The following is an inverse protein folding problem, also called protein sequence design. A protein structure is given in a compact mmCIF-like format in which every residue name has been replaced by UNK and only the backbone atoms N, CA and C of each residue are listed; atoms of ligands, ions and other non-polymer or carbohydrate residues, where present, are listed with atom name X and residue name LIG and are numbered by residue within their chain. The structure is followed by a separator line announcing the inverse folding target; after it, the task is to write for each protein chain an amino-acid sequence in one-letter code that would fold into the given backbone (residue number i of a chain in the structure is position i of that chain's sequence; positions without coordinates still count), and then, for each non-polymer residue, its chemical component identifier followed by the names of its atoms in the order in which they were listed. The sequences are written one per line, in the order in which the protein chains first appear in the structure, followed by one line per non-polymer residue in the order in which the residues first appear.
data_IF_369457603935
#
_entry.id   IF_369457603935
#
_cell.length_a   1.000
_cell.length_b   1.000
_cell.length_c   1.000
_cell.angle_alpha   90.00
_cell.angle_beta   90.00
_cell.angle_gamma   90.00
#
_symmetry.space_group_name_H-M   'P 1'
#
loop_
_entity.id
_entity.type
_entity.pdbx_description
1 polymer ?
#
# COMPACT_ATOMS: atom_id res chain seq x y z
N UNK A 1 -3.17 23.95 -13.28
CA UNK A 1 -4.24 23.00 -12.69
C UNK A 1 -3.49 21.95 -12.04
N UNK A 2 -4.12 22.51 -10.42
CA UNK A 2 -3.90 21.07 -9.69
C UNK A 2 -4.65 20.18 -10.35
N UNK A 3 -4.49 18.42 -10.06
CA UNK A 3 -4.80 17.37 -10.38
C UNK A 3 -6.02 17.57 -9.78
N UNK A 4 -7.69 16.90 -9.79
CA UNK A 4 -8.64 17.13 -8.97
C UNK A 4 -7.96 15.66 -8.32
N UNK A 5 -7.96 15.81 -6.98
CA UNK A 5 -7.94 14.50 -6.03
C UNK A 5 -9.20 13.81 -6.03
N UNK A 6 -9.01 12.81 -6.58
CA UNK A 6 -10.79 12.40 -7.23
C UNK A 6 -10.86 11.75 -5.10
N UNK A 7 -12.41 11.91 -5.19
CA UNK A 7 -12.62 11.65 -3.54
C UNK A 7 -13.20 10.47 -3.30
N UNK A 8 -12.07 9.40 -3.91
CA UNK A 8 -12.69 7.94 -4.23
C UNK A 8 -11.27 7.28 -4.12
N UNK A 9 -11.30 6.00 -3.74
CA UNK A 9 -9.74 5.35 -4.05
C UNK A 9 -9.53 4.89 -5.50
N UNK A 10 -8.43 5.37 -5.96
CA UNK A 10 -7.77 5.47 -7.06
C UNK A 10 -8.04 3.54 -7.40
N UNK A 11 -8.36 3.30 -8.88
CA UNK A 11 -8.16 2.01 -9.49
C UNK A 11 -6.98 1.52 -8.79
N UNK A 12 -7.27 0.31 -8.98
CA UNK A 12 -5.69 -0.63 -8.29
C UNK A 12 -4.93 -0.62 -9.62
N UNK A 13 -3.73 -0.10 -9.91
CA UNK A 13 -2.57 -0.05 -10.96
C UNK A 13 -2.41 -0.81 -11.77
N UNK A 14 -1.92 -0.84 -13.13
CA UNK A 14 -1.02 -1.76 -13.62
C UNK A 14 0.27 -1.51 -13.55
N UNK A 15 1.05 -2.49 -13.39
CA UNK A 15 2.61 -2.53 -13.12
C UNK A 15 3.21 -2.85 -14.00
N UNK A 16 4.00 -1.92 -15.05
CA UNK A 16 4.65 -2.29 -15.62
C UNK A 16 5.68 -3.69 -15.96
N UNK A 17 6.60 -3.85 -14.64
CA UNK A 17 7.21 -4.90 -14.63
C UNK A 17 7.42 -5.45 -13.27
N UNK A 18 6.12 -5.77 -12.65
CA UNK A 18 5.86 -6.45 -11.54
C UNK A 18 7.23 -7.16 -10.36
N UNK A 19 8.58 -7.41 -11.44
CA UNK A 19 10.06 -7.87 -11.31
C UNK A 19 10.42 -6.76 -10.56
N UNK A 20 10.61 -6.01 -11.63
CA UNK A 20 11.32 -4.54 -11.57
C UNK A 20 11.03 -3.39 -10.45
N UNK A 21 11.44 -3.87 -8.92
CA UNK A 21 11.19 -2.94 -8.15
C UNK A 21 12.08 -1.54 -7.89
N UNK A 22 11.38 -0.48 -7.95
CA UNK A 22 12.23 0.50 -8.01
C UNK A 22 12.45 1.48 -6.31
N UNK A 23 12.24 0.46 -5.30
CA UNK A 23 12.69 -0.07 -4.23
C UNK A 23 12.28 -1.42 -3.30
N UNK A 24 13.02 -1.80 -2.68
CA UNK A 24 12.93 -3.01 -1.89
C UNK A 24 13.68 -2.68 -0.33
N UNK A 25 13.29 -2.41 0.89
CA UNK A 25 13.75 -2.12 2.02
C UNK A 25 13.14 -2.75 2.79
N UNK A 26 13.56 -3.88 3.44
CA UNK A 26 13.48 -4.79 4.49
C UNK A 26 12.89 -4.11 6.05
N UNK A 27 13.81 -2.81 6.29
CA UNK A 27 13.55 -1.85 7.52
C UNK A 27 13.16 -0.57 7.23
N UNK A 28 12.46 -0.31 6.35
CA UNK A 28 12.15 1.40 5.99
C UNK A 28 11.44 1.91 7.30
N UNK A 29 12.03 2.81 7.62
CA UNK A 29 11.68 3.14 8.96
C UNK A 29 10.73 4.59 8.67
N UNK A 30 9.26 4.74 9.21
CA UNK A 30 8.12 5.53 9.71
C UNK A 30 8.58 6.39 10.67
N UNK A 31 8.02 7.57 10.54
CA UNK A 31 7.91 8.54 11.86
C UNK A 31 5.92 8.30 11.84
N UNK A 32 5.41 8.57 13.04
CA UNK A 32 3.94 8.60 13.65
C UNK A 32 3.72 9.57 14.85
N UNK A 33 3.44 10.19 14.90
CA UNK A 33 2.58 11.14 16.12
C UNK A 33 1.89 10.23 17.13
N UNK A 34 1.58 8.89 17.12
CA UNK A 34 1.03 8.11 17.91
C UNK A 34 2.38 7.94 19.01
N UNK A 35 1.71 7.18 20.19
CA UNK A 35 2.67 6.99 21.27
C UNK A 35 3.53 5.54 20.67
N UNK A 36 4.94 6.10 20.54
CA UNK A 36 5.98 5.44 20.46
C UNK A 36 6.67 5.98 18.73
N UNK A 37 6.05 7.03 18.61
CA UNK A 37 7.21 8.07 17.77
C UNK A 37 6.88 7.56 15.53
N UNK A 38 6.87 6.26 15.69
CA UNK A 38 7.51 5.77 14.40
C UNK A 38 7.61 3.68 14.52
N UNK A 39 8.27 3.43 13.34
CA UNK A 39 8.86 1.91 13.50
C UNK A 39 9.46 1.74 12.12
N UNK A 40 9.63 0.51 12.07
CA UNK A 40 10.21 0.15 11.13
C UNK A 40 9.41 -0.73 9.74
N UNK A 41 9.33 -1.02 8.85
CA UNK A 41 8.36 -2.25 8.26
C UNK A 41 9.01 -2.31 6.74
N UNK A 42 8.86 -3.49 5.88
CA UNK A 42 9.24 -3.73 5.08
C UNK A 42 8.26 -2.77 3.95
N UNK A 43 8.80 -2.25 3.18
CA UNK A 43 8.41 -0.88 1.85
C UNK A 43 8.83 -1.55 0.66
N UNK A 44 8.01 -2.09 -0.46
CA UNK A 44 8.05 -2.03 -1.38
C UNK A 44 7.67 -1.60 -2.53
N UNK A 45 8.26 -0.89 -3.89
CA UNK A 45 7.82 -0.09 -4.57
C UNK A 45 8.02 -0.15 -5.86
N UNK A 46 6.75 0.09 -6.96
CA UNK A 46 6.87 -0.63 -8.15
C UNK A 46 6.66 0.85 -9.03
N UNK A 47 6.73 1.07 -10.55
CA UNK A 47 6.37 2.13 -11.34
C UNK A 47 4.98 1.44 -12.19
N UNK A 48 3.92 2.29 -12.11
CA UNK A 48 2.80 2.19 -12.70
C UNK A 48 2.44 2.57 -14.01
N UNK A 49 2.20 1.61 -14.95
CA UNK A 49 1.82 1.77 -16.34
C UNK A 49 1.57 3.54 -16.98
N UNK A 50 0.81 4.24 -16.01
CA UNK A 50 -0.07 5.15 -15.75
C UNK A 50 1.23 6.78 -15.85
N UNK A 51 3.09 6.12 -15.07
CA UNK A 51 4.30 7.05 -14.60
C UNK A 51 3.88 7.49 -13.34
N UNK A 52 2.80 6.97 -12.85
CA UNK A 52 3.07 6.85 -10.63
C UNK A 52 3.77 5.60 -10.16
N UNK A 53 3.31 5.39 -9.14
CA UNK A 53 3.90 4.29 -8.67
C UNK A 53 2.81 3.55 -7.53
N UNK A 54 2.72 1.90 -7.10
CA UNK A 54 2.22 1.48 -6.02
C UNK A 54 3.35 1.40 -4.90
N UNK A 55 2.83 1.05 -3.87
CA UNK A 55 3.67 1.16 -2.70
C UNK A 55 3.24 0.09 -1.95
N UNK A 56 3.85 -0.72 -1.66
CA UNK A 56 3.25 -2.29 -0.56
C UNK A 56 3.92 -1.98 0.46
N UNK A 57 3.38 -1.65 1.68
CA UNK A 57 3.75 -1.61 3.08
C UNK A 57 3.29 -2.77 4.10
N UNK A 58 4.28 -3.64 4.47
CA UNK A 58 4.25 -4.69 4.84
C UNK A 58 4.28 -4.51 6.41
N UNK A 59 3.08 -4.76 7.54
CA UNK A 59 3.39 -4.80 9.11
C UNK A 59 4.35 -5.66 9.11
N UNK A 60 4.65 -4.91 10.34
CA UNK A 60 6.31 -5.63 11.38
C UNK A 60 6.04 -5.64 12.73
N UNK A 61 6.17 -6.38 13.22
CA UNK A 61 6.21 -6.14 14.91
C UNK A 61 6.93 -5.13 15.29
N UNK A 62 6.05 -4.14 15.86
CA UNK A 62 6.68 -2.83 16.39
C UNK A 62 5.85 -2.15 17.26
N UNK A 63 5.94 -0.70 17.97
CA UNK A 63 5.40 -0.38 18.69
C UNK A 63 4.49 0.90 18.33
N UNK A 64 4.46 0.88 17.14
CA UNK A 64 2.85 1.52 16.02
C UNK A 64 2.91 0.47 14.95
N UNK A 65 1.72 0.23 14.64
CA UNK A 65 1.20 -0.16 13.51
C UNK A 65 1.40 0.66 12.21
N UNK A 66 1.18 -0.14 11.24
CA UNK A 66 1.48 0.83 9.85
C UNK A 66 -0.06 1.83 9.24
N UNK A 67 -0.85 0.84 9.93
CA UNK A 67 -2.61 1.38 10.42
C UNK A 67 -2.58 2.45 11.00
N UNK A 68 -1.87 2.70 12.17
CA UNK A 68 -1.82 4.05 13.22
C UNK A 68 -0.57 5.02 13.11
N UNK A 69 0.26 4.93 11.48
CA UNK A 69 0.99 5.89 11.31
C UNK A 69 0.77 6.30 9.69
N UNK A 70 -0.53 5.86 9.21
CA UNK A 70 -1.17 5.71 7.62
C UNK A 70 -1.24 7.35 7.12
N UNK A 71 -1.35 8.40 7.60
CA UNK A 71 -0.94 9.56 7.34
C UNK A 71 0.34 9.84 7.28
N UNK A 72 1.41 9.53 8.25
CA UNK A 72 2.99 9.76 8.22
C UNK A 72 3.36 9.42 7.32
N UNK A 73 2.92 8.18 6.76
CA UNK A 73 3.69 7.16 6.03
C UNK A 73 3.23 7.38 4.63
N UNK A 74 1.65 7.61 4.20
CA UNK A 74 0.84 8.85 3.47
C UNK A 74 1.87 9.44 2.72
N UNK A 75 2.56 10.77 3.41
CA UNK A 75 3.02 11.88 2.91
C UNK A 75 4.21 11.44 3.04
N UNK A 76 5.33 10.79 3.68
CA UNK A 76 6.61 10.36 3.15
C UNK A 76 6.73 9.49 2.09
N UNK A 77 5.93 8.83 1.78
CA UNK A 77 5.67 7.80 0.53
C UNK A 77 4.83 9.20 -0.88
N UNK A 78 4.28 10.59 -0.75
CA UNK A 78 4.18 11.24 -1.84
C UNK A 78 5.44 12.37 -1.53
N UNK A 79 5.90 12.40 -0.64
CA UNK A 79 7.11 13.03 -0.95
C UNK A 79 8.62 12.79 -1.34
N UNK A 80 8.41 11.18 -1.44
CA UNK A 80 9.69 10.63 -2.12
C UNK A 80 9.35 10.17 -3.47
N UNK A 81 8.80 9.79 -3.77
CA UNK A 81 7.87 9.30 -5.33
C UNK A 81 7.47 10.70 -5.94
N UNK A 82 7.58 10.84 -6.80
CA UNK A 82 7.48 12.30 -7.77
C UNK A 82 5.38 11.40 -8.91
N UNK A 83 5.00 12.24 -8.70
CA UNK A 83 3.31 11.40 -9.30
C UNK A 83 2.23 10.93 -8.50
N UNK A 84 1.48 10.79 -9.03
CA UNK A 84 0.48 9.59 -8.12
C UNK A 84 1.08 8.81 -7.19
N UNK A 85 0.55 7.97 -6.15
CA UNK A 85 0.95 7.36 -5.52
C UNK A 85 -0.06 6.19 -4.65
N UNK A 86 0.02 4.89 -4.99
CA UNK A 86 -1.08 3.87 -4.44
C UNK A 86 -0.32 3.46 -3.26
N UNK A 87 -1.13 3.53 -2.33
CA UNK A 87 -0.48 2.90 -1.28
C UNK A 87 -1.45 1.38 -0.53
N UNK A 88 -0.80 0.47 -0.47
CA UNK A 88 -1.17 -0.82 0.21
C UNK A 88 -0.63 -1.09 1.42
N UNK A 89 -1.52 -1.23 2.09
CA UNK A 89 -0.91 -1.75 3.33
C UNK A 89 -0.93 -3.80 3.14
N UNK A 90 -0.03 -4.06 3.68
CA UNK A 90 0.36 -6.01 3.79
C UNK A 90 0.30 -6.23 5.36
N UNK A 91 -0.67 -7.35 5.55
CA UNK A 91 -0.47 -8.17 6.56
C UNK A 91 -0.53 -9.35 6.32
N UNK A 92 0.59 -9.77 6.80
CA UNK A 92 0.61 -11.54 6.80
C UNK A 92 0.29 -12.34 7.62
N UNK A 93 -0.44 -13.26 8.01
CA UNK A 93 -0.63 -14.34 8.60
C UNK A 93 0.31 -14.14 9.86
N UNK A 94 -0.41 -13.69 11.21
CA UNK A 94 -0.12 -14.19 12.26
C UNK A 94 0.80 -12.65 12.54
N UNK A 95 0.85 -11.51 11.91
CA UNK A 95 1.11 -10.11 12.54
C UNK A 95 0.19 -9.30 12.59
N UNK A 96 -1.06 -9.82 13.71
CA UNK A 96 -2.21 -9.03 14.07
C UNK A 96 -3.09 -9.49 13.04
N UNK A 97 -2.86 -9.90 11.60
CA UNK A 97 -4.00 -10.78 11.03
C UNK A 97 -4.30 -12.23 11.18
N UNK A 98 -5.53 -12.83 10.77
CA UNK A 98 -5.47 -14.24 10.80
C UNK A 98 -5.55 -15.20 9.42
N UNK A 99 -5.17 -13.58 8.43
CA UNK A 99 -4.30 -14.67 7.29
C UNK A 99 -4.02 -13.00 6.49
N UNK A 100 -3.03 -13.74 5.50
CA UNK A 100 -2.12 -12.77 4.51
C UNK A 100 -3.41 -11.61 4.04
N UNK A 101 -3.67 -10.41 3.78
CA UNK A 101 -4.51 -10.03 3.03
C UNK A 101 -3.62 -8.45 3.02
N UNK A 102 -3.95 -7.42 1.94
CA UNK A 102 -3.80 -6.00 1.52
C UNK A 102 -5.15 -5.34 1.00
N UNK A 103 -4.70 -4.00 2.14
CA UNK A 103 -5.92 -2.70 2.21
C UNK A 103 -5.43 -1.66 1.51
N UNK A 104 -6.01 -1.04 0.54
CA UNK A 104 -5.46 0.09 -0.07
C UNK A 104 -5.80 1.29 0.57
N UNK A 105 -5.04 2.37 1.29
CA UNK A 105 -4.87 3.66 1.87
C UNK A 105 -5.46 4.58 0.88
N UNK A 106 -6.42 5.53 1.51
CA UNK A 106 -6.41 6.61 1.19
C UNK A 106 -6.63 7.93 2.31
N UNK A 107 -5.89 8.32 2.11
CA UNK A 107 -5.69 9.99 3.23
C UNK A 107 -6.17 10.96 2.35
N UNK A 108 -6.69 12.08 3.34
CA UNK A 108 -7.42 12.87 2.74
C UNK A 108 -6.72 14.03 3.30
N UNK A 109 -6.78 15.89 3.09
CA UNK A 109 -6.42 16.23 3.99
C UNK A 109 -7.59 17.03 4.83
N UNK A 110 -7.53 16.69 6.29
CA UNK A 110 -8.70 17.41 7.31
C UNK A 110 -9.61 16.06 7.10
N UNK A 111 -9.50 14.72 6.93
CA UNK A 111 -10.30 13.96 6.97
C UNK A 111 -9.40 12.62 7.46
N UNK A 112 -10.20 11.67 8.46
CA UNK A 112 -9.36 10.65 8.99
C UNK A 112 -9.36 9.71 8.01
N UNK A 113 -8.21 8.52 7.56
CA UNK A 113 -7.75 7.48 6.59
C UNK A 113 -9.10 6.76 6.62
N UNK A 114 -8.81 6.50 5.18
CA UNK A 114 -9.81 4.84 5.18
C UNK A 114 -9.42 4.39 4.29
N UNK A 115 -9.63 2.68 4.27
CA UNK A 115 -9.08 1.97 3.97
C UNK A 115 -10.26 0.82 2.97
N UNK A 116 -9.79 0.48 2.12
CA UNK A 116 -10.99 -0.28 1.28
C UNK A 116 -9.82 -1.61 0.90
N UNK A 117 -10.46 -3.04 1.33
CA UNK A 117 -10.51 -4.02 1.32
C UNK A 117 -9.64 -4.75 0.13
N UNK A 118 -8.67 -5.01 -0.27
CA UNK A 118 -7.83 -5.13 -1.82
C UNK A 118 -8.17 -6.92 -1.83
N UNK A 119 -7.54 -7.76 -1.14
CA UNK A 119 -7.36 -9.33 -1.22
C UNK A 119 -7.14 -9.58 0.46
N UNK A 120 -7.91 -10.58 0.84
CA UNK A 120 -8.69 -11.55 -0.26
C UNK A 120 -9.93 -10.84 0.48
N UNK A 121 -11.28 -10.95 -0.58
CA UNK A 121 -12.70 -10.25 -0.17
C UNK A 121 -13.66 -10.89 -0.40
N UNK A 122 -14.72 -11.11 -0.08
CA UNK A 122 -15.97 -12.25 -0.40
C UNK A 122 -16.51 -11.94 -2.13
N UNK A 123 -16.80 -12.96 -2.09
CA UNK A 123 -17.74 -12.90 -3.94
C UNK A 123 -19.06 -12.05 -3.67
N UNK A 124 -19.10 -11.39 -2.82
CA UNK A 124 -20.34 -10.70 -2.62
C UNK A 124 -19.93 -9.32 -2.60
N UNK A 125 -18.47 -8.98 -2.66
CA UNK A 125 -18.06 -7.70 -2.83
C UNK A 125 -18.44 -7.19 -4.08
N UNK A 126 -18.64 -6.00 -4.79
CA UNK A 126 -18.58 -5.43 -5.93
C UNK A 126 -17.06 -5.43 -6.33
N UNK A 127 -16.30 -5.43 -5.98
CA UNK A 127 -15.12 -5.41 -6.54
C UNK A 127 -14.09 -6.83 -7.04
N UNK A 128 -15.18 -8.01 -6.10
CA UNK A 128 -14.38 -8.54 -6.29
C UNK A 128 -13.58 -9.36 -7.41
N UNK A 129 -13.95 -9.41 -8.66
CA UNK A 129 -13.78 -9.82 -9.91
C UNK A 129 -12.64 -9.03 -10.19
N UNK A 130 -12.72 -7.79 -10.16
CA UNK A 130 -11.37 -6.72 -10.51
C UNK A 130 -10.71 -7.37 -9.70
N UNK A 131 -10.73 -7.12 -8.46
CA UNK A 131 -9.62 -7.64 -7.18
C UNK A 131 -9.17 -9.27 -7.70
N UNK A 132 -9.79 -9.95 -7.71
CA UNK A 132 -9.38 -11.16 -8.17
C UNK A 132 -8.33 -10.95 -9.32
N UNK A 133 -9.11 -10.59 -10.45
CA UNK A 133 -7.96 -10.65 -12.02
C UNK A 133 -6.76 -9.44 -11.21
N UNK A 134 -6.82 -9.07 -10.87
CA UNK A 134 -5.40 -8.07 -10.42
C UNK A 134 -4.55 -8.64 -9.42
N UNK A 135 -4.81 -9.53 -8.87
CA UNK A 135 -3.99 -10.58 -7.93
C UNK A 135 -3.54 -11.32 -8.47
N UNK A 136 -4.15 -11.85 -9.75
CA UNK A 136 -3.95 -13.03 -10.47
C UNK A 136 -2.81 -12.50 -11.39
N UNK A 137 -3.01 -11.50 -12.12
CA UNK A 137 -2.46 -11.09 -13.35
C UNK A 137 -0.86 -10.32 -12.49
N UNK A 138 -1.10 -9.46 -11.24
CA UNK A 138 0.05 -8.72 -10.96
C UNK A 138 0.44 -9.04 -9.40
N UNK A 139 -0.56 -9.05 -8.33
CA UNK A 139 -0.47 -8.87 -7.08
C UNK A 139 0.37 -10.21 -6.22
N UNK A 140 -0.12 -11.25 -6.96
CA UNK A 140 1.00 -13.04 -6.32
C UNK A 140 1.96 -12.10 -6.61
N UNK A 141 2.55 -11.72 -7.44
CA UNK A 141 4.02 -11.51 -7.80
C UNK A 141 4.38 -10.38 -6.59
N UNK A 142 3.97 -9.01 -6.86
CA UNK A 142 4.26 -8.08 -6.17
C UNK A 142 4.28 -8.78 -4.76
N UNK A 143 3.60 -9.37 -3.92
CA UNK A 143 4.02 -9.86 -2.72
C UNK A 143 5.17 -10.76 -2.23
N UNK A 144 5.19 -11.32 -3.18
CA UNK A 144 6.78 -12.67 -3.92
C UNK A 144 8.15 -12.03 -4.23
N UNK A 145 7.58 -10.90 -4.71
CA UNK A 145 8.97 -10.10 -5.11
C UNK A 145 9.89 -9.20 -4.25
N UNK A 146 11.41 -9.12 -4.58
CA UNK A 146 12.19 -8.58 -3.99
C UNK A 146 13.48 -8.41 -5.11
N UNK A 147 13.57 -7.53 -4.72
CA UNK A 147 15.02 -6.73 -5.41
C UNK A 147 16.52 -8.11 -5.68
N UNK A 148 17.12 -8.28 -6.35
CA UNK A 148 18.16 -9.27 -7.00
C UNK A 148 19.36 -8.84 -6.32
#
# INVERSE_FOLDING_TARGET
MPARQNDTFPPLPLIEDPLRLVTDDPAWTYTSTCAGGGGTAPLRVWRTADGGHLAIVTQSVGPVSITNAAEEITAALISQYPGPVVILEHYRAGDGAPHDRLDQVLVRPGRVPEWKAVWPIPPANPNFETHQDWMRECGATLLSARAR
#
